data_IF_183807371862
#
_entry.id   IF_183807371862
#
_cell.length_a   1.000
_cell.length_b   1.000
_cell.length_c   1.000
_cell.angle_alpha   90.00
_cell.angle_beta   90.00
_cell.angle_gamma   90.00
#
_symmetry.space_group_name_H-M   'P 1'
#
loop_
_entity.id
_entity.type
_entity.pdbx_description
1 polymer ?
#
# COMPACT_ATOMS: atom_id res chain seq x y z
N UNK A 1 -3.87 -8.39 13.13
CA UNK A 1 -3.15 -9.05 12.33
C UNK A 1 -1.40 -8.38 12.15
N UNK A 2 -2.24 -7.51 11.14
CA UNK A 2 -1.16 -6.57 10.66
C UNK A 2 0.20 -5.88 11.51
N UNK A 3 -0.61 -5.24 12.58
CA UNK A 3 0.22 -4.58 13.73
C UNK A 3 0.96 -5.94 14.46
N UNK A 4 0.45 -7.18 14.62
CA UNK A 4 1.39 -8.22 15.17
C UNK A 4 2.54 -8.37 14.17
N UNK A 5 1.96 -8.35 13.07
CA UNK A 5 2.99 -8.88 12.13
C UNK A 5 4.34 -7.85 12.64
N UNK A 6 4.33 -6.38 12.39
CA UNK A 6 5.10 -5.52 12.70
C UNK A 6 5.72 -5.75 13.52
N UNK A 7 5.08 -6.14 15.03
CA UNK A 7 5.74 -6.40 16.32
C UNK A 7 6.62 -7.40 16.43
N UNK A 8 6.14 -8.41 15.30
CA UNK A 8 7.06 -9.47 15.20
C UNK A 8 8.46 -9.22 14.47
N UNK A 9 8.18 -9.09 13.41
CA UNK A 9 9.39 -8.27 12.50
C UNK A 9 10.60 -7.41 13.64
N UNK A 10 9.78 -6.34 13.98
CA UNK A 10 10.39 -5.22 15.14
C UNK A 10 11.73 -6.59 15.72
N UNK A 11 10.65 -7.11 16.47
CA UNK A 11 11.44 -8.27 17.55
C UNK A 11 12.12 -9.49 16.85
N UNK A 12 12.30 -9.67 15.48
CA UNK A 12 13.36 -10.11 14.87
C UNK A 12 12.72 -11.65 14.70
N UNK A 13 11.51 -12.33 14.64
CA UNK A 13 10.83 -13.07 14.42
C UNK A 13 9.96 -12.96 12.82
N UNK A 14 10.83 -13.03 11.95
CA UNK A 14 10.46 -12.42 10.64
C UNK A 14 9.41 -14.02 9.83
N UNK A 15 9.84 -14.69 10.14
CA UNK A 15 9.37 -16.08 9.95
C UNK A 15 7.41 -15.66 10.61
N UNK A 16 7.37 -15.66 11.92
CA UNK A 16 6.16 -15.19 12.38
C UNK A 16 5.39 -14.44 11.43
N UNK A 17 6.25 -13.21 10.98
CA UNK A 17 6.18 -12.05 10.60
C UNK A 17 5.22 -12.36 9.34
N UNK A 18 6.04 -13.04 8.47
CA UNK A 18 5.97 -13.30 7.00
C UNK A 18 4.49 -14.37 7.43
N UNK A 19 3.86 -15.06 8.19
CA UNK A 19 3.12 -15.90 8.40
C UNK A 19 1.86 -14.73 8.79
N UNK A 20 2.17 -13.97 9.44
CA UNK A 20 0.88 -12.97 9.79
C UNK A 20 0.52 -11.48 8.77
N UNK A 21 1.43 -11.42 7.90
CA UNK A 21 1.38 -11.01 6.70
C UNK A 21 0.32 -11.62 6.01
N UNK A 22 0.72 -13.07 5.13
CA UNK A 22 0.20 -13.86 4.69
C UNK A 22 -1.68 -13.94 5.31
N UNK A 23 -1.66 -14.30 6.27
CA UNK A 23 -2.68 -14.18 7.35
C UNK A 23 -3.77 -12.81 6.68
N UNK A 24 -3.23 -11.99 7.12
CA UNK A 24 -4.10 -10.22 6.61
C UNK A 24 -3.95 -10.09 5.40
N UNK A 25 -3.46 -10.77 4.79
CA UNK A 25 -3.58 -10.55 2.96
C UNK A 25 -4.93 -11.45 2.59
N UNK A 26 -5.05 -12.66 3.66
CA UNK A 26 -6.32 -13.49 2.84
C UNK A 26 -7.52 -12.72 3.66
N UNK A 27 -7.53 -12.37 5.29
CA UNK A 27 -8.85 -11.91 5.42
C UNK A 27 -8.85 -11.07 4.42
N UNK A 28 -8.29 -9.75 4.33
CA UNK A 28 -8.39 -8.53 3.23
C UNK A 28 -8.98 -9.15 1.97
N UNK A 29 -8.52 -9.85 1.31
CA UNK A 29 -9.31 -10.35 0.58
C UNK A 29 -10.64 -11.38 0.42
N UNK A 30 -11.04 -11.69 1.83
CA UNK A 30 -12.25 -12.44 1.98
C UNK A 30 -13.11 -10.94 2.17
N UNK A 31 -12.74 -10.31 3.13
CA UNK A 31 -13.54 -9.22 3.30
C UNK A 31 -13.88 -8.58 2.37
N UNK A 32 -13.48 -8.28 1.30
CA UNK A 32 -13.54 -7.79 0.09
C UNK A 32 -14.55 -8.72 -0.89
N UNK A 33 -14.80 -9.84 -0.66
CA UNK A 33 -15.30 -10.98 -1.36
C UNK A 33 -16.61 -10.48 -0.67
N UNK A 34 -16.52 -10.92 0.66
CA UNK A 34 -18.36 -10.81 1.71
C UNK A 34 -18.68 -9.24 1.19
N UNK A 35 -18.08 -8.20 1.36
CA UNK A 35 -18.71 -7.19 0.58
C UNK A 35 -19.41 -6.95 -0.65
N UNK A 36 -18.84 -7.15 -1.80
CA UNK A 36 -19.39 -7.45 -2.91
C UNK A 36 -20.53 -8.28 -3.07
N UNK A 37 -20.32 -9.31 -2.62
CA UNK A 37 -21.51 -10.29 -2.05
C UNK A 37 -22.77 -9.87 -1.37
N UNK A 38 -22.44 -8.66 -0.64
CA UNK A 38 -23.82 -8.30 0.40
C UNK A 38 -24.08 -6.49 -0.20
N UNK A 39 -23.45 -5.73 0.86
CA UNK A 39 -23.76 -4.33 0.68
C UNK A 39 -22.84 -3.56 1.06
N UNK A 40 -21.89 -2.74 0.11
CA UNK A 40 -21.16 -1.77 -0.01
C UNK A 40 -21.69 -0.50 1.06
N UNK A 41 -20.77 0.13 1.67
CA UNK A 41 -20.90 0.79 2.88
C UNK A 41 -19.51 1.68 2.63
N UNK A 42 -20.05 3.28 3.13
CA UNK A 42 -18.75 4.04 2.66
C UNK A 42 -17.94 4.16 3.93
N UNK A 43 -18.28 3.61 5.33
CA UNK A 43 -17.80 3.50 6.51
C UNK A 43 -16.77 1.96 6.09
N UNK A 44 -17.41 1.08 5.63
CA UNK A 44 -16.57 -0.28 5.24
C UNK A 44 -14.94 0.63 4.39
N UNK A 45 -15.69 0.88 3.25
CA UNK A 45 -14.44 1.70 1.86
C UNK A 45 -13.20 2.91 2.81
N UNK A 46 -13.95 3.29 3.78
CA UNK A 46 -13.37 4.48 4.74
C UNK A 46 -12.67 3.89 5.61
N UNK A 47 -12.50 2.68 5.92
CA UNK A 47 -11.79 1.71 6.73
C UNK A 47 -10.95 0.78 6.04
N UNK A 48 -11.39 0.42 5.04
CA UNK A 48 -10.55 -1.00 3.88
C UNK A 48 -9.33 0.35 3.65
N UNK A 49 -9.23 1.42 2.94
CA UNK A 49 -7.89 2.21 2.55
C UNK A 49 -7.79 2.70 3.81
N UNK A 50 -8.09 3.02 5.07
CA UNK A 50 -7.14 3.62 6.22
C UNK A 50 -6.20 2.58 6.85
N UNK A 51 -7.22 1.50 6.92
CA UNK A 51 -5.72 0.12 7.38
C UNK A 51 -5.40 -0.32 6.65
N UNK A 52 -5.24 -0.70 5.21
CA UNK A 52 -3.86 -0.52 4.57
C UNK A 52 -3.19 0.36 4.75
N UNK A 53 -3.93 2.23 4.22
CA UNK A 53 -2.33 2.68 4.32
C UNK A 53 -1.08 2.37 5.85
N UNK A 54 -2.09 2.73 6.83
CA UNK A 54 -1.24 2.11 8.37
C UNK A 54 -0.36 1.34 8.37
N UNK A 55 -1.11 -0.48 7.43
CA UNK A 55 -0.58 -1.42 7.42
C UNK A 55 0.93 -1.30 6.23
N UNK A 56 0.59 -0.55 5.41
CA UNK A 56 1.62 -0.13 4.38
C UNK A 56 2.86 0.52 5.04
N UNK A 57 2.56 1.27 5.75
CA UNK A 57 3.32 2.38 6.51
C UNK A 57 4.39 1.24 7.62
N UNK A 58 3.21 0.49 8.66
CA UNK A 58 4.04 0.08 9.70
C UNK A 58 5.35 -1.19 9.59
N UNK A 59 5.02 -2.20 8.48
CA UNK A 59 5.15 -2.82 8.04
C UNK A 59 6.89 -2.93 7.68
N UNK A 60 7.51 -1.50 6.89
CA UNK A 60 8.89 -0.51 6.62
C UNK A 60 9.26 -0.48 7.77
N UNK A 61 8.38 0.38 8.81
CA UNK A 61 9.04 0.86 10.01
C UNK A 61 9.21 0.03 11.07
N UNK A 62 8.77 -1.58 11.53
CA UNK A 62 9.31 -2.28 11.83
C UNK A 62 10.46 -3.10 11.40
N UNK A 63 11.10 -3.23 10.26
CA UNK A 63 12.37 -3.12 9.78
C UNK A 63 13.51 -2.23 10.05
N UNK A 64 12.71 -1.13 10.15
CA UNK A 64 13.57 0.23 10.58
C UNK A 64 14.20 -0.24 11.94
N UNK A 65 13.41 -0.78 12.84
CA UNK A 65 13.18 -0.83 14.31
C UNK A 65 14.20 -2.00 14.37
N UNK A 66 13.94 -3.31 13.79
CA UNK A 66 14.87 -4.39 14.32
C UNK A 66 16.46 -3.98 14.18
N UNK A 67 16.73 -3.53 12.99
CA UNK A 67 18.14 -3.11 12.52
C UNK A 67 18.24 -1.58 12.15
N UNK A 68 18.54 -0.39 12.84
CA UNK A 68 18.12 0.79 12.93
C UNK A 68 19.59 1.03 11.58
N UNK A 69 20.58 0.23 11.86
CA UNK A 69 21.96 0.70 10.99
C UNK A 69 21.15 0.29 9.36
N UNK A 70 21.51 -0.68 9.50
CA UNK A 70 20.57 -1.23 8.02
C UNK A 70 19.84 -0.58 7.41
N UNK A 71 18.79 -0.63 8.09
CA UNK A 71 17.37 -0.47 7.65
C UNK A 71 16.43 0.80 7.40
N UNK A 72 17.27 1.34 8.40
CA UNK A 72 16.27 2.78 8.65
C UNK A 72 15.91 3.27 7.65
N UNK A 73 17.26 3.89 6.94
CA UNK A 73 17.67 4.82 5.50
C UNK A 73 16.25 3.84 4.45
N UNK A 74 16.78 3.08 3.52
CA UNK A 74 16.05 2.37 2.88
C UNK A 74 14.16 2.43 3.22
N UNK A 75 13.97 2.04 4.43
CA UNK A 75 12.06 1.96 5.14
C UNK A 75 11.69 3.46 5.27
N UNK A 76 12.79 4.43 5.51
CA UNK A 76 12.28 5.72 4.93
C UNK A 76 12.05 6.20 3.76
N UNK A 77 13.09 5.98 2.66
CA UNK A 77 12.53 6.40 1.61
C UNK A 77 11.45 5.28 1.01
N UNK A 78 10.76 4.23 1.37
CA UNK A 78 10.38 3.67 0.83
C UNK A 78 8.53 3.60 1.41
N UNK A 79 8.63 4.50 2.68
CA UNK A 79 7.73 5.43 3.21
C UNK A 79 7.26 6.82 2.98
N UNK A 80 8.75 7.25 2.08
CA UNK A 80 8.43 8.57 1.70
C UNK A 80 7.86 7.97 0.26
N UNK A 81 8.22 7.37 -0.45
CA UNK A 81 7.70 6.66 -1.51
C UNK A 81 5.90 6.22 -1.59
N UNK A 82 5.53 5.67 -0.34
CA UNK A 82 4.50 6.06 -0.24
C UNK A 82 3.47 6.97 0.03
N UNK A 83 3.93 7.66 0.88
CA UNK A 83 3.49 9.11 1.10
C UNK A 83 3.25 9.78 -0.31
N UNK A 84 3.91 9.75 -1.32
CA UNK A 84 3.82 10.23 -2.51
C UNK A 84 3.31 9.39 -3.36
N UNK A 85 3.20 8.33 -3.23
CA UNK A 85 1.89 7.67 -4.66
C UNK A 85 0.54 7.96 -4.35
N UNK A 86 0.75 7.37 -2.67
CA UNK A 86 -0.74 7.57 -2.02
C UNK A 86 -1.96 8.88 -1.65
N UNK A 87 -0.89 9.94 -1.72
CA UNK A 87 -0.97 11.33 -1.56
C UNK A 87 -0.94 11.62 -3.23
N UNK A 88 -1.04 10.90 -4.08
CA UNK A 88 -1.24 11.54 -5.38
C UNK A 88 -2.37 10.68 -5.93
N UNK A 89 -2.86 9.66 -5.40
CA UNK A 89 -3.83 8.69 -5.69
C UNK A 89 -5.47 9.40 -4.35
N UNK A 90 -5.05 9.47 -3.46
CA UNK A 90 -5.98 10.05 -2.61
C UNK A 90 -6.66 11.47 -3.20
N UNK A 91 -5.46 12.34 -3.38
CA UNK A 91 -5.60 13.46 -3.61
C UNK A 91 -6.96 13.93 -5.34
N UNK A 92 -6.48 12.95 -6.32
CA UNK A 92 -6.99 12.73 -7.29
C UNK A 92 -8.36 11.95 -7.32
N UNK A 93 -8.45 11.01 -6.84
CA UNK A 93 -9.93 10.61 -6.44
C UNK A 93 -10.81 11.50 -5.79
N UNK A 94 -10.08 12.35 -4.65
CA UNK A 94 -11.18 13.47 -4.16
C UNK A 94 -11.41 14.32 -5.49
N UNK A 95 -11.00 15.06 -6.37
CA UNK A 95 -11.00 15.70 -7.48
C UNK A 95 -11.89 15.17 -8.52
N UNK A 96 -12.04 14.11 -8.46
CA UNK A 96 -12.28 13.10 -9.59
C UNK A 96 -13.97 12.94 -9.32
N UNK A 97 -13.75 12.75 -7.81
CA UNK A 97 -15.53 13.01 -7.40
C UNK A 97 -16.01 14.29 -7.95
N UNK A 98 -15.52 15.23 -6.92
CA UNK A 98 -16.13 16.70 -7.19
C UNK A 98 -16.88 16.93 -8.49
N UNK A 99 -15.91 16.61 -9.23
CA UNK A 99 -16.04 16.81 -11.16
C UNK A 99 -16.80 16.20 -11.29
N UNK A 100 -17.59 14.62 -10.95
CA UNK A 100 -18.20 14.00 -11.48
C UNK A 100 -17.61 12.76 -12.28
N UNK A 101 -16.23 13.10 -12.60
CA UNK A 101 -15.11 11.89 -13.34
C UNK A 101 -15.88 10.98 -13.51
N UNK A 102 -16.54 10.08 -13.98
CA UNK A 102 -16.81 8.39 -14.26
C UNK A 102 -16.14 8.09 -15.77
N UNK A 103 -16.15 6.89 -15.49
CA UNK A 103 -15.46 6.35 -16.78
C UNK A 103 -16.12 4.79 -16.53
N UNK A 104 -16.76 4.34 -17.78
CA UNK A 104 -17.57 2.97 -17.91
C UNK A 104 -16.63 1.82 -18.23
N UNK A 105 -15.29 2.11 -18.38
CA UNK A 105 -14.23 1.21 -18.62
C UNK A 105 -14.02 0.49 -18.09
N UNK A 106 -14.52 0.70 -16.48
CA UNK A 106 -13.69 0.31 -15.37
C UNK A 106 -14.27 0.12 -13.80
N UNK A 107 -15.85 -0.11 -14.19
CA UNK A 107 -16.46 -1.09 -13.01
C UNK A 107 -16.53 0.00 -11.84
N UNK A 108 -17.89 -0.12 -11.01
CA UNK A 108 -18.10 0.30 -9.41
C UNK A 108 -17.07 0.02 -8.70
N UNK A 109 -16.02 0.77 -8.85
CA UNK A 109 -15.49 1.16 -7.42
C UNK A 109 -15.71 2.64 -7.15
N UNK A 110 -16.05 2.81 -6.38
CA UNK A 110 -16.24 4.32 -5.26
C UNK A 110 -15.04 5.21 -5.56
N UNK A 111 -13.63 4.86 -6.12
CA UNK A 111 -12.93 5.94 -6.16
C UNK A 111 -12.30 5.39 -8.07
N UNK A 112 -11.74 6.74 -8.23
CA UNK A 112 -11.41 6.77 -9.86
C UNK A 112 -9.88 5.82 -9.49
N UNK A 113 -9.57 5.15 -9.80
CA UNK A 113 -8.77 4.18 -9.86
C UNK A 113 -7.65 4.78 -10.60
N UNK A 114 -6.32 5.40 -10.21
CA UNK A 114 -5.30 5.25 -11.34
C UNK A 114 -4.28 4.22 -11.29
N UNK A 115 -4.14 2.92 -11.84
CA UNK A 115 -3.42 2.01 -11.79
C UNK A 115 -1.99 2.53 -12.06
N UNK A 116 -1.10 1.75 -11.09
CA UNK A 116 0.78 1.80 -11.34
C UNK A 116 1.05 0.52 -11.21
N UNK A 117 2.45 0.59 -11.17
CA UNK A 117 3.34 -0.04 -11.19
C UNK A 117 3.81 -0.78 -10.16
N UNK A 118 3.26 -0.34 -8.87
CA UNK A 118 3.14 -1.00 -7.49
C UNK A 118 2.01 -0.74 -6.74
N UNK A 119 0.66 -2.17 -7.35
CA UNK A 119 -0.29 -2.20 -6.45
C UNK A 119 -0.54 -2.47 -5.24
N UNK A 120 -1.68 -3.45 -4.64
CA UNK A 120 -1.56 -3.82 -3.20
C UNK A 120 -1.15 -5.25 -3.54
N UNK A 121 -0.96 -5.82 -4.40
CA UNK A 121 -0.55 -7.56 -4.76
C UNK A 121 0.85 -7.28 -4.45
N UNK A 122 1.37 -6.58 -5.42
CA UNK A 122 3.01 -6.59 -5.26
C UNK A 122 3.65 -5.73 -4.25
N UNK A 123 2.90 -4.78 -3.66
CA UNK A 123 3.28 -4.49 -2.17
C UNK A 123 3.58 -5.72 -1.20
N UNK A 124 2.27 -6.44 -0.81
CA UNK A 124 2.45 -7.77 -0.09
C UNK A 124 3.63 -8.92 -0.66
N UNK A 125 3.62 -9.15 -1.42
CA UNK A 125 4.62 -9.80 -1.94
C UNK A 125 5.80 -9.31 -2.20
N UNK A 126 6.49 -8.16 -1.95
CA UNK A 126 7.04 -7.81 -1.57
C UNK A 126 7.35 -8.03 0.34
N UNK A 127 6.59 -7.67 0.53
CA UNK A 127 6.42 -7.72 2.15
C UNK A 127 6.78 -8.99 2.66
N UNK A 128 6.16 -9.69 2.10
CA UNK A 128 6.34 -11.50 2.05
C UNK A 128 7.73 -11.68 1.94
N UNK A 129 8.50 -11.57 0.70
CA UNK A 129 9.68 -11.56 0.62
C UNK A 129 10.94 -10.93 1.60
N UNK A 130 10.44 -9.42 1.83
CA UNK A 130 11.27 -8.69 2.81
C UNK A 130 11.43 -9.73 4.30
N UNK A 131 10.24 -10.18 4.86
CA UNK A 131 10.28 -11.68 5.92
C UNK A 131 10.83 -12.62 6.06
N UNK A 132 11.01 -13.03 4.56
CA UNK A 132 11.70 -14.42 3.95
C UNK A 132 12.84 -14.05 3.72
N UNK A 133 13.46 -13.36 3.49
CA UNK A 133 14.67 -12.59 3.40
C UNK A 133 15.19 -11.38 3.65
N UNK A 134 14.99 -11.47 5.53
CA UNK A 134 15.65 -10.20 6.23
C UNK A 134 16.28 -9.13 5.65
N UNK A 135 17.69 -10.05 5.63
CA UNK A 135 19.32 -9.25 4.98
C UNK A 135 18.80 -8.65 3.69
N UNK A 136 18.43 -8.96 2.75
CA UNK A 136 17.85 -8.12 1.50
C UNK A 136 17.01 -6.78 1.57
N UNK A 137 16.46 -7.04 2.93
CA UNK A 137 15.87 -5.75 3.15
C UNK A 137 16.04 -4.74 2.72
N UNK A 138 17.49 -3.86 2.89
CA UNK A 138 17.36 -2.19 2.20
C UNK A 138 17.36 -2.36 0.96
N UNK A 139 17.74 -3.50 0.21
CA UNK A 139 17.66 -3.88 -1.29
C UNK A 139 16.40 -3.63 -1.93
N UNK A 140 15.70 -4.08 -1.22
CA UNK A 140 14.55 -4.45 -1.97
C UNK A 140 13.52 -3.28 -1.52
N UNK A 141 13.71 -2.63 -0.28
CA UNK A 141 13.19 -1.13 0.10
C UNK A 141 13.46 -0.24 -0.85
N UNK A 142 14.92 0.30 -1.31
CA UNK A 142 15.31 0.80 -2.89
C UNK A 142 14.78 0.75 -3.45
N UNK A 143 14.73 -0.71 -4.23
CA UNK A 143 14.15 -1.02 -5.32
C UNK A 143 12.61 -0.31 -5.85
N UNK A 144 12.18 -0.89 -4.67
CA UNK A 144 10.24 -1.11 -4.43
C UNK A 144 10.47 0.61 -4.25
N UNK A 145 10.65 1.49 -3.80
CA UNK A 145 10.91 3.17 -3.48
C UNK A 145 11.19 3.67 -4.97
N UNK A 146 12.27 3.35 -5.77
CA UNK A 146 11.99 3.79 -6.99
C UNK A 146 10.72 3.43 -7.89
N UNK A 147 10.27 2.79 -8.17
CA UNK A 147 8.92 1.93 -8.44
C UNK A 147 7.75 2.56 -8.09
N UNK A 148 7.76 3.01 -6.79
CA UNK A 148 6.68 3.62 -5.95
C UNK A 148 6.92 5.03 -6.69
N UNK A 149 7.82 5.82 -6.64
CA UNK A 149 8.14 6.98 -7.25
C UNK A 149 8.13 7.15 -8.40
N UNK A 150 8.19 6.50 -8.97
CA UNK A 150 7.62 6.34 -10.67
C UNK A 150 6.38 6.53 -11.26
N UNK A 151 5.99 5.26 -10.15
CA UNK A 151 3.89 5.70 -10.22
C UNK A 151 3.75 6.89 -9.65
N UNK A 152 4.15 7.11 -8.83
CA UNK A 152 3.63 8.49 -7.37
C UNK A 152 3.81 9.49 -9.01
N UNK A 153 5.04 9.60 -9.75
CA UNK A 153 5.25 10.73 -10.63
C UNK A 153 4.63 10.65 -12.05
N UNK A 154 4.10 9.30 -12.69
CA UNK A 154 2.81 9.32 -13.81
C UNK A 154 1.47 9.44 -13.14
N UNK A 155 1.25 8.84 -11.95
CA UNK A 155 -0.29 9.43 -11.30
C UNK A 155 -0.47 11.11 -11.30
N UNK A 156 0.57 11.62 -10.58
CA UNK A 156 0.68 13.22 -10.98
C UNK A 156 0.13 13.57 -12.38
N UNK A 157 1.29 13.46 -13.18
CA UNK A 157 0.65 13.52 -14.21
C UNK A 157 -0.25 13.14 -15.30
N UNK A 158 -0.91 12.18 -14.95
CA UNK A 158 -2.18 11.78 -15.74
C UNK A 158 -3.01 13.11 -14.80
N UNK A 159 -2.88 13.21 -13.38
CA UNK A 159 -4.18 14.03 -12.64
C UNK A 159 -3.82 15.33 -12.82
N UNK A 160 -2.82 16.08 -13.46
CA UNK A 160 -2.75 17.31 -14.23
C UNK A 160 -3.20 17.33 -15.42
N UNK A 161 -2.96 16.29 -16.06
CA UNK A 161 -3.43 16.33 -17.62
C UNK A 161 -5.19 16.20 -17.37
N UNK A 162 -5.64 15.38 -16.43
CA UNK A 162 -7.28 15.02 -16.45
C UNK A 162 -7.70 16.17 -15.37
N UNK A 163 -7.39 17.00 -14.85
CA UNK A 163 -8.25 18.30 -13.90
C UNK A 163 -7.80 19.62 -14.95
N UNK A 164 -7.01 19.66 -16.03
CA UNK A 164 -6.75 21.05 -16.59
C UNK A 164 -7.61 20.95 -17.59
N UNK A 165 -8.82 19.87 -17.86
CA UNK A 165 -9.95 20.20 -18.56
C UNK A 165 -11.31 20.41 -17.97
#
# INVERSE_FOLDING_TARGET
MGMGAAVAIAAGYFLLGFVLIAFNRIADGLDGAVARATRKTDLGGYLDITLDFVFYGVIPLAFALQDPAANALPAAALLCSFYANGSAFLAFAIMAERRGLSTDRQGQKSLYYLGGLAEGTETIALFLLMALLPDWFPVLAWAFAAVCFVSAGARVMIGVKSLDR
#
